data_IF_533444817358
#
_entry.id   IF_533444817358
#
_cell.length_a   1.000
_cell.length_b   1.000
_cell.length_c   1.000
_cell.angle_alpha   90.00
_cell.angle_beta   90.00
_cell.angle_gamma   90.00
#
_symmetry.space_group_name_H-M   'P 1'
#
loop_
_entity.id
_entity.type
_entity.pdbx_description
1 polymer ?
#
# COMPACT_ATOMS: atom_id res chain seq x y z
N UNK A 1 -3.35 -12.29 -2.35
CA UNK A 1 -4.21 -13.50 -0.92
C UNK A 1 -3.45 -14.01 -0.58
N UNK A 2 -2.62 -15.23 -1.39
CA UNK A 2 -1.75 -16.28 -0.90
C UNK A 2 -0.44 -15.58 0.45
N UNK A 3 -0.25 -14.50 0.05
CA UNK A 3 1.03 -13.69 0.88
C UNK A 3 0.56 -13.23 2.37
N UNK A 4 -0.87 -13.10 2.37
CA UNK A 4 -1.09 -12.79 3.83
C UNK A 4 -1.87 -14.28 4.44
N UNK A 5 -1.89 -15.56 3.32
CA UNK A 5 -2.18 -16.64 4.27
C UNK A 5 -0.87 -16.98 4.95
N UNK A 6 0.21 -17.25 4.30
CA UNK A 6 1.42 -17.06 5.13
C UNK A 6 1.94 -16.96 5.96
N UNK A 7 1.25 -15.69 6.36
CA UNK A 7 1.65 -15.12 7.60
C UNK A 7 0.86 -15.38 8.82
N UNK A 8 -0.17 -16.65 8.97
CA UNK A 8 -0.20 -17.66 9.60
C UNK A 8 0.18 -18.81 10.00
N UNK A 9 1.17 -19.16 8.84
CA UNK A 9 1.43 -19.86 8.56
C UNK A 9 3.00 -20.74 9.30
N UNK A 10 3.20 -19.89 9.74
CA UNK A 10 4.47 -19.57 10.72
C UNK A 10 4.03 -19.69 12.06
N UNK A 11 3.13 -18.96 12.82
CA UNK A 11 2.67 -19.60 13.99
C UNK A 11 2.24 -20.86 13.97
N UNK A 12 1.73 -21.36 12.86
CA UNK A 12 1.07 -22.42 13.04
C UNK A 12 1.88 -23.83 12.96
N UNK A 13 3.28 -23.56 12.60
CA UNK A 13 4.21 -24.53 11.87
C UNK A 13 4.73 -24.35 13.28
N UNK A 14 4.85 -23.29 14.34
CA UNK A 14 5.48 -23.52 15.70
C UNK A 14 4.98 -24.35 16.53
N UNK A 15 3.36 -23.96 16.40
CA UNK A 15 2.50 -25.03 16.82
C UNK A 15 2.62 -26.98 17.22
N UNK A 16 2.57 -27.07 15.91
CA UNK A 16 2.70 -28.05 15.08
C UNK A 16 4.41 -29.18 15.57
N UNK A 17 4.81 -27.70 15.47
CA UNK A 17 6.47 -28.38 16.26
C UNK A 17 6.80 -28.22 17.49
N UNK A 18 6.09 -28.03 18.34
CA UNK A 18 5.87 -28.08 19.94
C UNK A 18 5.31 -28.78 20.06
N UNK A 19 4.05 -29.23 19.58
CA UNK A 19 2.83 -30.39 20.52
C UNK A 19 3.72 -31.77 20.66
N UNK A 20 4.93 -32.24 19.63
CA UNK A 20 5.73 -33.65 20.22
C UNK A 20 6.28 -33.23 21.27
N UNK A 21 6.70 -32.23 21.70
CA UNK A 21 8.03 -31.95 22.72
C UNK A 21 7.61 -32.58 23.70
N UNK A 22 6.54 -32.32 23.92
CA UNK A 22 5.57 -32.98 25.39
C UNK A 22 5.77 -34.32 26.02
N UNK A 23 5.80 -35.15 24.89
CA UNK A 23 6.39 -36.88 24.70
C UNK A 23 7.58 -37.00 24.41
N UNK A 24 8.38 -35.94 23.89
CA UNK A 24 10.08 -36.04 24.03
C UNK A 24 10.16 -36.26 25.51
N UNK A 25 9.97 -34.82 25.86
CA UNK A 25 10.20 -34.71 27.31
C UNK A 25 10.06 -35.52 28.42
N UNK A 26 9.35 -36.38 28.53
CA UNK A 26 9.00 -37.69 29.49
C UNK A 26 10.25 -38.32 29.30
N UNK A 27 10.57 -38.99 28.31
CA UNK A 27 11.30 -40.09 27.09
C UNK A 27 12.81 -39.55 27.82
N UNK A 28 13.03 -38.26 27.11
CA UNK A 28 14.69 -37.87 27.13
C UNK A 28 14.37 -35.84 27.37
N UNK A 29 14.59 -35.78 28.41
CA UNK A 29 14.66 -34.12 28.65
C UNK A 29 15.48 -33.40 28.36
N UNK A 30 16.69 -34.07 27.86
CA UNK A 30 18.06 -33.23 27.39
C UNK A 30 17.62 -33.10 25.91
N UNK A 31 16.98 -33.96 25.53
CA UNK A 31 16.65 -33.94 23.83
C UNK A 31 15.26 -32.58 23.58
N UNK A 32 14.49 -32.71 24.41
CA UNK A 32 13.33 -31.56 24.65
C UNK A 32 14.36 -30.78 24.36
N UNK A 33 15.23 -30.34 25.42
CA UNK A 33 16.07 -28.89 25.34
C UNK A 33 16.48 -28.13 24.73
N UNK A 34 17.49 -29.12 24.22
CA UNK A 34 18.20 -28.93 22.67
C UNK A 34 17.18 -28.50 21.61
N UNK A 35 16.00 -29.39 21.46
CA UNK A 35 15.17 -28.80 20.67
C UNK A 35 14.39 -27.69 20.63
N UNK A 36 13.86 -27.13 21.94
CA UNK A 36 13.63 -25.82 22.05
C UNK A 36 14.98 -24.85 22.07
N UNK A 37 16.02 -24.68 22.45
CA UNK A 37 16.72 -24.32 22.26
C UNK A 37 17.46 -23.69 20.50
N UNK A 38 17.28 -24.77 19.83
CA UNK A 38 17.53 -24.74 18.85
C UNK A 38 16.25 -24.07 17.53
N UNK A 39 15.16 -24.58 18.13
CA UNK A 39 13.94 -23.72 17.67
C UNK A 39 13.96 -22.04 17.90
N UNK A 40 14.30 -21.82 19.39
CA UNK A 40 14.69 -20.24 19.53
C UNK A 40 15.49 -19.58 18.77
N UNK A 41 16.65 -20.43 18.89
CA UNK A 41 17.88 -19.95 17.98
C UNK A 41 17.47 -19.61 16.55
N UNK A 42 16.82 -20.60 15.84
CA UNK A 42 16.12 -20.71 14.79
C UNK A 42 14.77 -19.78 14.53
N UNK A 43 14.34 -18.68 14.94
CA UNK A 43 13.18 -18.09 15.08
C UNK A 43 13.60 -16.73 15.83
N UNK A 44 14.86 -16.59 16.54
CA UNK A 44 15.50 -15.65 17.24
C UNK A 44 16.10 -14.74 16.12
N UNK A 45 16.38 -14.47 15.39
CA UNK A 45 16.33 -13.62 14.42
C UNK A 45 14.92 -13.07 13.18
N UNK A 46 14.33 -14.35 13.02
CA UNK A 46 13.04 -14.12 12.23
C UNK A 46 12.45 -13.00 12.59
N UNK A 47 12.14 -12.31 14.13
CA UNK A 47 10.92 -11.80 15.15
C UNK A 47 11.29 -10.54 14.52
N UNK A 48 13.00 -10.14 15.17
CA UNK A 48 13.65 -8.76 15.04
C UNK A 48 13.75 -8.09 13.62
N UNK A 49 13.81 -9.29 12.37
CA UNK A 49 14.03 -9.18 11.12
C UNK A 49 12.62 -8.81 10.29
N UNK A 50 11.62 -10.04 10.89
CA UNK A 50 10.24 -9.13 10.50
C UNK A 50 10.07 -7.85 11.07
N UNK A 51 10.11 -7.89 12.10
CA UNK A 51 9.33 -6.49 12.65
C UNK A 51 10.33 -5.02 12.15
N UNK A 52 11.71 -5.25 11.73
CA UNK A 52 12.38 -4.29 10.64
C UNK A 52 11.65 -4.07 9.67
N UNK A 53 11.48 -5.09 8.96
CA UNK A 53 11.00 -5.28 7.67
C UNK A 53 9.50 -4.65 7.20
N UNK A 54 8.79 -4.75 8.47
CA UNK A 54 7.41 -4.45 8.56
C UNK A 54 7.13 -3.18 8.81
N UNK A 55 8.01 -2.39 9.57
CA UNK A 55 7.88 -1.25 10.18
C UNK A 55 8.67 -0.14 8.94
N UNK A 56 9.56 -0.58 8.58
CA UNK A 56 10.26 0.05 6.94
C UNK A 56 9.06 -0.11 6.26
N UNK A 57 8.38 -0.93 5.84
CA UNK A 57 7.49 -1.40 4.30
C UNK A 57 6.40 -0.54 5.19
N UNK A 58 6.04 -0.19 6.00
CA UNK A 58 4.59 0.42 6.51
C UNK A 58 4.73 1.60 7.35
N UNK A 59 5.62 2.08 7.50
CA UNK A 59 6.41 3.39 7.81
C UNK A 59 6.27 4.66 6.66
N UNK A 60 7.37 3.86 5.61
CA UNK A 60 7.17 4.39 4.03
C UNK A 60 5.98 4.85 3.19
N UNK A 61 4.99 3.49 3.73
CA UNK A 61 3.70 3.38 2.84
C UNK A 61 2.96 4.83 3.33
N UNK A 62 2.48 4.21 4.69
CA UNK A 62 1.68 5.72 5.60
C UNK A 62 2.06 7.14 5.49
N UNK A 63 3.53 7.42 5.47
CA UNK A 63 4.00 8.92 5.86
C UNK A 63 3.82 9.63 3.98
N UNK A 64 3.89 8.58 3.19
CA UNK A 64 3.80 9.30 1.70
C UNK A 64 2.50 9.42 1.48
N UNK A 65 0.98 8.18 1.55
CA UNK A 65 -0.03 8.31 1.57
C UNK A 65 -0.92 10.00 1.97
N UNK A 66 -0.20 10.25 3.26
CA UNK A 66 -0.74 11.25 4.05
C UNK A 66 0.03 12.46 3.61
N UNK A 67 1.24 12.48 3.46
CA UNK A 67 2.23 13.72 3.01
C UNK A 67 1.54 14.16 1.26
N UNK A 68 1.31 12.88 0.54
CA UNK A 68 0.85 13.28 -0.67
C UNK A 68 -0.68 13.86 -0.56
N UNK A 69 -1.86 13.70 0.57
CA UNK A 69 -2.71 14.39 0.57
C UNK A 69 -2.63 15.57 1.26
N UNK A 70 -2.13 15.61 2.19
CA UNK A 70 -1.78 17.30 2.61
C UNK A 70 -1.07 17.87 1.54
N UNK A 71 -0.24 17.69 0.40
CA UNK A 71 0.26 18.33 -0.12
C UNK A 71 -1.17 19.24 -1.11
N UNK A 72 -1.75 18.09 -1.39
CA UNK A 72 -2.85 18.18 -2.41
C UNK A 72 -4.01 19.11 -1.32
N UNK A 73 -4.21 18.99 -0.53
CA UNK A 73 -4.83 19.98 1.01
C UNK A 73 -4.79 21.33 0.67
N UNK A 74 -3.11 21.38 0.78
CA UNK A 74 -2.70 22.69 0.72
C UNK A 74 -2.73 23.69 -0.58
N UNK A 75 -2.82 23.00 -1.37
CA UNK A 75 -2.90 23.37 -2.90
C UNK A 75 -4.44 23.25 -3.29
N UNK A 76 -5.56 23.07 -2.95
CA UNK A 76 -6.91 22.53 -3.27
C UNK A 76 -7.77 23.58 -3.17
N UNK A 77 -8.36 23.66 -4.46
CA UNK A 77 -9.42 24.47 -4.62
C UNK A 77 -10.54 24.24 -4.62
N UNK A 78 -12.14 25.05 -4.18
CA UNK A 78 -13.31 24.29 -4.13
C UNK A 78 -13.90 23.54 -5.10
N UNK A 79 -13.12 23.99 -6.28
CA UNK A 79 -13.58 23.18 -7.54
C UNK A 79 -13.11 21.96 -8.22
N UNK A 80 -12.09 21.69 -7.50
CA UNK A 80 -11.02 20.81 -8.26
C UNK A 80 -11.42 19.15 -7.60
N UNK A 81 -11.49 18.43 -8.51
CA UNK A 81 -12.14 17.44 -8.17
C UNK A 81 -10.83 15.89 -7.98
N UNK A 82 -10.97 15.11 -6.53
CA UNK A 82 -9.65 13.96 -6.58
C UNK A 82 -10.35 12.95 -7.02
N UNK A 83 -9.40 12.27 -8.11
CA UNK A 83 -9.56 11.42 -8.59
C UNK A 83 -8.45 10.60 -8.15
N UNK A 84 -9.28 8.87 -7.23
CA UNK A 84 -8.25 7.75 -7.10
C UNK A 84 -8.27 6.54 -7.27
N UNK A 85 -7.82 5.33 -6.90
CA UNK A 85 -8.01 4.20 -7.33
C UNK A 85 -8.99 3.82 -6.07
N UNK A 86 -9.95 2.95 -6.22
CA UNK A 86 -10.97 1.99 -5.52
C UNK A 86 -9.85 1.05 -5.15
N UNK A 87 -9.21 1.33 -4.73
CA UNK A 87 -8.01 0.56 -3.92
C UNK A 87 -7.51 1.14 -3.24
N UNK A 88 -7.38 2.37 -2.98
CA UNK A 88 -6.95 3.54 -2.24
C UNK A 88 -8.22 3.91 -1.49
N UNK A 89 -9.53 3.90 -1.73
CA UNK A 89 -10.59 4.23 -0.84
C UNK A 89 -10.42 4.37 0.61
N UNK A 90 -10.04 3.01 1.05
CA UNK A 90 -10.23 3.02 2.93
C UNK A 90 -8.75 3.69 3.22
N UNK A 91 -7.98 4.42 2.27
CA UNK A 91 -7.27 5.01 2.74
C UNK A 91 -7.52 6.22 2.92
N UNK A 92 -7.51 6.78 1.66
CA UNK A 92 -8.11 7.96 1.01
C UNK A 92 -8.88 8.78 2.33
N UNK A 93 -10.05 7.83 2.89
CA UNK A 93 -10.91 8.14 3.62
C UNK A 93 -10.43 8.30 4.95
N UNK A 94 -9.51 7.35 5.77
CA UNK A 94 -8.69 7.63 6.50
C UNK A 94 -7.79 9.01 6.61
N UNK A 95 -6.80 9.20 6.27
CA UNK A 95 -6.15 10.19 6.12
C UNK A 95 -7.20 11.28 5.83
N UNK A 96 -8.32 11.58 5.28
CA UNK A 96 -9.20 13.06 5.02
C UNK A 96 -9.61 12.90 5.82
N UNK A 97 -9.98 12.46 7.09
CA UNK A 97 -10.65 12.38 8.34
C UNK A 97 -9.69 12.64 9.26
N UNK A 98 -8.48 12.32 9.22
CA UNK A 98 -7.26 12.80 10.32
C UNK A 98 -6.79 14.84 10.08
N UNK A 99 -7.28 14.83 8.54
CA UNK A 99 -6.30 15.67 7.67
C UNK A 99 -7.67 16.89 8.31
N UNK A 100 -8.65 16.54 8.47
CA UNK A 100 -10.02 17.48 8.76
C UNK A 100 -10.23 17.98 7.07
N UNK A 101 -10.26 16.84 6.01
CA UNK A 101 -10.44 17.77 4.56
C UNK A 101 -11.83 16.82 3.90
N UNK A 102 -12.37 17.38 3.50
CA UNK A 102 -13.78 17.58 3.15
C UNK A 102 -13.04 17.50 1.06
N UNK A 103 -13.25 17.00 0.22
CA UNK A 103 -13.13 17.37 -1.41
C UNK A 103 -14.33 16.80 -2.06
N UNK A 104 -14.37 17.06 -3.45
CA UNK A 104 -15.47 16.44 -4.22
C UNK A 104 -14.41 15.41 -4.37
N UNK A 105 -14.68 14.06 -4.81
CA UNK A 105 -13.90 13.24 -5.19
C UNK A 105 -14.63 11.99 -6.40
N UNK A 106 -14.11 11.39 -6.99
CA UNK A 106 -14.25 10.23 -7.72
C UNK A 106 -13.74 9.48 -8.20
N UNK A 107 -14.20 7.96 -7.77
CA UNK A 107 -13.51 6.63 -7.51
C UNK A 107 -13.27 5.68 -8.67
N UNK A 108 -12.64 5.45 -9.80
CA UNK A 108 -12.18 5.17 -10.58
C UNK A 108 -11.15 3.35 -10.61
N UNK A 109 -11.96 2.50 -10.86
CA UNK A 109 -10.92 1.11 -10.85
C UNK A 109 -9.92 0.75 -12.09
N UNK A 110 -8.84 1.63 -11.33
CA UNK A 110 -7.51 1.14 -12.31
C UNK A 110 -7.03 0.24 -12.39
N UNK A 111 -7.33 -1.21 -12.35
CA UNK A 111 -6.71 -2.68 -11.93
C UNK A 111 -6.55 -2.56 -13.11
N UNK A 112 -5.99 -1.83 -14.07
CA UNK A 112 -5.12 -2.81 -15.39
C UNK A 112 -3.45 -2.10 -15.83
N UNK A 113 -2.93 -3.05 -16.59
CA UNK A 113 -1.74 -2.99 -16.86
C UNK A 113 -1.53 -2.21 -18.55
N UNK A 114 -2.63 -2.47 -18.92
CA UNK A 114 -2.70 -1.96 -20.52
C UNK A 114 -2.79 -0.58 -20.79
N UNK A 115 -2.07 0.56 -21.22
CA UNK A 115 -1.48 2.04 -21.43
C UNK A 115 -3.52 2.58 -22.21
N UNK A 116 -3.64 1.99 -22.85
CA UNK A 116 -4.80 2.11 -23.48
C UNK A 116 -6.14 1.95 -22.71
N UNK A 117 -6.36 0.95 -22.02
CA UNK A 117 -7.74 1.22 -21.18
C UNK A 117 -7.32 2.08 -20.47
N UNK A 118 -6.39 2.02 -19.54
CA UNK A 118 -5.97 3.04 -18.59
C UNK A 118 -6.64 4.49 -19.05
N UNK A 119 -5.83 4.85 -20.34
CA UNK A 119 -6.43 6.03 -20.62
C UNK A 119 -7.70 6.45 -21.11
N UNK A 120 -8.38 5.23 -21.97
CA UNK A 120 -9.95 4.67 -21.98
C UNK A 120 -10.68 5.39 -20.78
N UNK A 121 -10.30 4.88 -19.64
CA UNK A 121 -10.86 4.97 -17.97
C UNK A 121 -10.70 6.33 -17.71
N UNK A 122 -9.38 7.24 -17.99
CA UNK A 122 -9.22 8.34 -17.40
C UNK A 122 -9.52 9.44 -18.60
N UNK A 123 -9.74 9.15 -19.54
CA UNK A 123 -10.35 9.98 -20.79
C UNK A 123 -12.15 9.89 -20.35
N UNK A 124 -13.03 9.16 -19.45
CA UNK A 124 -14.31 9.52 -19.49
C UNK A 124 -14.91 10.03 -18.42
N UNK A 125 -13.75 11.00 -17.92
CA UNK A 125 -13.35 12.14 -16.70
C UNK A 125 -14.37 13.21 -17.51
N UNK A 126 -15.49 13.98 -16.87
CA UNK A 126 -15.95 15.24 -17.07
C UNK A 126 -14.77 16.61 -17.56
N UNK A 127 -15.02 16.76 -18.89
CA UNK A 127 -14.30 17.83 -19.39
C UNK A 127 -14.49 19.22 -18.52
N UNK A 128 -13.75 20.38 -18.86
CA UNK A 128 -13.58 21.82 -18.26
C UNK A 128 -13.49 21.58 -16.49
N UNK A 129 -13.06 20.49 -15.88
CA UNK A 129 -12.78 20.34 -14.55
C UNK A 129 -11.11 20.27 -14.33
N UNK A 130 -10.95 20.50 -13.03
CA UNK A 130 -9.66 20.50 -12.61
C UNK A 130 -9.22 19.50 -12.12
N UNK A 131 -8.49 18.55 -11.72
CA UNK A 131 -8.55 16.87 -10.78
C UNK A 131 -7.15 16.92 -10.78
N UNK A 132 -7.62 16.41 -9.15
CA UNK A 132 -5.92 16.31 -8.42
C UNK A 132 -6.13 14.31 -8.50
N UNK A 133 -4.67 13.68 -9.05
CA UNK A 133 -4.66 12.75 -9.41
C UNK A 133 -3.74 11.80 -7.88
N UNK A 134 -4.79 11.26 -7.33
CA UNK A 134 -4.33 10.90 -6.10
C UNK A 134 -3.58 9.47 -6.10
N UNK A 135 -2.80 8.40 -6.03
CA UNK A 135 -2.06 7.58 -6.48
C UNK A 135 -0.68 7.03 -5.24
N UNK A 136 -1.41 6.98 -3.53
CA UNK A 136 -0.79 6.80 -2.58
C UNK A 136 0.42 5.60 -2.66
N UNK A 137 -0.28 4.80 -3.96
CA UNK A 137 0.42 3.10 -3.71
C UNK A 137 0.34 2.81 -5.51
N UNK A 138 1.24 2.50 -6.22
CA UNK A 138 1.73 1.28 -7.21
C UNK A 138 1.76 0.26 -6.18
N UNK A 139 0.56 -0.66 -6.69
CA UNK A 139 0.79 -2.12 -6.51
C UNK A 139 1.36 -2.44 -7.03
N UNK A 140 2.81 -3.68 -6.77
CA UNK A 140 3.31 -4.12 -7.29
C UNK A 140 2.97 -5.09 -8.51
N UNK A 141 1.76 -5.53 -8.55
CA UNK A 141 1.10 -5.99 -10.36
C UNK A 141 0.72 -4.54 -11.10
N UNK A 142 0.27 -3.81 -10.40
CA UNK A 142 -0.07 -2.86 -11.51
C UNK A 142 0.69 -1.12 -12.13
N UNK A 143 1.59 -0.65 -12.57
CA UNK A 143 2.18 0.12 -12.64
C UNK A 143 1.90 1.69 -12.91
N UNK A 144 0.43 1.53 -11.82
CA UNK A 144 -0.18 3.02 -11.87
C UNK A 144 0.55 4.57 -12.16
N UNK A 145 1.75 4.52 -11.24
CA UNK A 145 2.49 5.34 -11.46
C UNK A 145 3.67 5.63 -12.81
N UNK A 146 3.80 4.98 -13.59
CA UNK A 146 4.19 5.05 -15.24
C UNK A 146 2.77 4.92 -16.10
N UNK A 147 2.10 4.30 -15.76
CA UNK A 147 0.75 4.87 -16.79
C UNK A 147 0.39 6.21 -16.51
N UNK A 148 0.30 6.61 -15.27
CA UNK A 148 -0.19 8.15 -15.12
C UNK A 148 0.65 9.17 -15.79
N UNK A 149 2.11 8.68 -15.65
CA UNK A 149 3.11 9.66 -16.20
C UNK A 149 3.30 9.58 -17.94
N UNK A 150 2.22 8.50 -18.28
CA UNK A 150 2.33 8.32 -19.77
C UNK A 150 1.32 8.87 -20.19
N UNK A 151 -0.30 8.77 -19.50
CA UNK A 151 -1.46 9.65 -19.84
C UNK A 151 -1.29 10.79 -19.39
N UNK A 152 -0.40 11.59 -18.62
CA UNK A 152 -0.25 13.16 -18.40
C UNK A 152 1.01 13.85 -19.60
N UNK A 153 1.28 13.55 -20.47
CA UNK A 153 2.29 14.15 -21.45
C UNK A 153 1.51 14.96 -22.36
N UNK A 154 0.57 14.43 -22.72
CA UNK A 154 -0.77 15.42 -23.37
C UNK A 154 -1.41 16.19 -22.83
N UNK A 155 -1.52 16.13 -21.65
CA UNK A 155 -2.69 17.16 -21.07
C UNK A 155 -1.61 18.22 -20.30
N UNK A 156 -2.82 19.28 -19.79
CA UNK A 156 -2.39 20.31 -19.25
C UNK A 156 -2.17 20.22 -17.76
N UNK A 157 -0.85 19.78 -17.52
CA UNK A 157 -0.43 19.53 -16.20
C UNK A 157 -0.18 20.90 -15.50
N UNK A 158 -0.65 21.41 -14.26
CA UNK A 158 -0.81 22.51 -13.39
C UNK A 158 0.31 21.97 -12.41
N UNK A 159 0.34 20.86 -12.19
CA UNK A 159 1.21 21.02 -10.95
C UNK A 159 1.80 19.03 -11.02
N UNK A 160 3.34 18.94 -10.69
CA UNK A 160 3.21 17.41 -10.95
C UNK A 160 3.75 16.95 -9.39
N UNK A 161 4.01 16.03 -8.56
CA UNK A 161 5.09 15.88 -7.52
C UNK A 161 5.18 14.38 -7.42
N UNK A 162 6.12 13.99 -7.48
CA UNK A 162 6.77 12.71 -7.39
C UNK A 162 6.67 12.45 -5.80
N UNK A 163 6.32 11.59 -5.02
CA UNK A 163 6.52 10.92 -4.04
C UNK A 163 6.95 9.75 -4.12
N UNK A 164 8.10 9.17 -3.42
CA UNK A 164 8.50 7.56 -3.67
C UNK A 164 8.03 6.83 -4.01
N UNK A 165 6.94 5.87 -3.33
CA UNK A 165 5.84 5.24 -4.85
C UNK A 165 4.70 5.68 -4.88
N UNK A 166 4.74 7.05 -4.99
CA UNK A 166 3.89 8.08 -5.47
C UNK A 166 3.67 9.15 -6.51
N UNK A 167 2.71 9.40 -7.04
CA UNK A 167 2.73 10.27 -7.60
C UNK A 167 1.20 11.09 -7.57
N UNK A 168 1.73 12.71 -7.40
CA UNK A 168 0.34 13.50 -7.55
C UNK A 168 0.58 14.55 -8.56
N UNK A 169 -1.10 14.28 -9.14
CA UNK A 169 -0.82 15.31 -10.31
C UNK A 169 -2.27 16.49 -10.23
N UNK A 170 -1.90 17.66 -10.68
CA UNK A 170 -2.97 18.83 -10.77
C UNK A 170 -3.20 18.88 -12.03
N UNK A 171 -4.74 18.49 -13.07
CA UNK A 171 -4.65 18.72 -14.33
C UNK A 171 -5.52 19.34 -14.84
N UNK A 172 -6.04 20.19 -15.85
CA UNK A 172 -7.01 20.47 -16.11
C UNK A 172 -7.63 19.67 -17.42
N UNK A 173 -8.45 18.98 -17.69
CA UNK A 173 -9.44 18.64 -18.75
C UNK A 173 -9.97 19.48 -19.62
#
# INVERSE_FOLDING_TARGET
MYERVSLFLIPCLIFFLLIPIDKIRKSNPIKSVIILFLTSLYFCNYIPNFYKDFNVIIGINRENAKNSLQFIKTNYQTNDIIVFNTASDSEFAFYSQILNFTSNNIKVNLQTTNQEEYNQLLNQLPKGNTYWFYYPYSLSKYPEKDLLKTWLKDKNVIICRDFQNSLVAKVKL
#
